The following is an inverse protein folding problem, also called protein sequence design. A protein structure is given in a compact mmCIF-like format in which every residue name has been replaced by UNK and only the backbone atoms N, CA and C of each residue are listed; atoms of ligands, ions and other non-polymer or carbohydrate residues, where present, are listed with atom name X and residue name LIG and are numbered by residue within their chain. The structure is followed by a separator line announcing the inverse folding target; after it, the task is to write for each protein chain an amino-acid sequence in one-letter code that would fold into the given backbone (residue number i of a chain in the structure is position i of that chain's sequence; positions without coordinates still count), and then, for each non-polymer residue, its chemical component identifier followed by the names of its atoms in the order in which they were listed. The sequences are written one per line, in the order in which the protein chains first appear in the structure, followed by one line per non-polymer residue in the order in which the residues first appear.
data_IF_760769162952
#
_entry.id   IF_760769162952
#
_cell.length_a   1.000
_cell.length_b   1.000
_cell.length_c   1.000
_cell.angle_alpha   90.00
_cell.angle_beta   90.00
_cell.angle_gamma   90.00
#
_symmetry.space_group_name_H-M   'P 1'
#
loop_
_entity.id
_entity.type
_entity.pdbx_description
1 polymer ?
#
# COMPACT_ATOMS: atom_id res chain seq x y z
N UNK A 1 15.87 -25.47 2.94
CA UNK A 1 15.21 -24.41 2.28
C UNK A 1 13.70 -23.77 3.54
N UNK A 2 13.87 -22.65 3.44
CA UNK A 2 13.12 -21.86 4.32
C UNK A 2 11.55 -21.98 4.50
N UNK A 3 11.40 -22.19 5.72
CA UNK A 3 9.37 -23.14 5.83
C UNK A 3 8.65 -21.76 5.33
N UNK A 4 7.49 -21.89 4.26
CA UNK A 4 7.10 -20.99 3.73
C UNK A 4 5.89 -20.72 4.40
N UNK A 5 5.98 -20.04 6.20
CA UNK A 5 4.73 -19.81 7.10
C UNK A 5 4.07 -18.35 6.72
N UNK A 6 2.67 -18.53 6.20
CA UNK A 6 1.72 -17.25 7.14
C UNK A 6 1.62 -17.27 8.18
N UNK A 7 2.10 -16.26 9.00
CA UNK A 7 1.76 -15.87 10.48
C UNK A 7 0.13 -15.17 10.48
N UNK A 8 -0.63 -15.19 11.40
CA UNK A 8 -1.55 -14.57 11.61
C UNK A 8 -2.28 -14.57 12.86
N UNK A 9 -3.08 -13.73 12.96
CA UNK A 9 -3.70 -13.46 14.55
C UNK A 9 -5.27 -13.74 14.14
N UNK A 10 -6.22 -14.25 15.30
CA UNK A 10 -7.59 -14.09 15.03
C UNK A 10 -7.97 -12.52 16.05
N UNK A 11 -8.80 -12.21 15.46
CA UNK A 11 -10.03 -10.93 15.90
C UNK A 11 -10.75 -11.43 15.52
N UNK A 12 -12.03 -10.75 16.93
CA UNK A 12 -13.25 -11.19 17.07
C UNK A 12 -13.88 -9.65 16.19
N UNK A 13 -15.02 -9.69 15.67
CA UNK A 13 -15.51 -8.73 15.14
C UNK A 13 -17.00 -9.13 14.77
N UNK A 14 -18.01 -8.03 14.94
CA UNK A 14 -19.50 -8.23 14.33
C UNK A 14 -20.00 -8.58 13.16
N UNK A 15 -20.60 -9.46 12.58
CA UNK A 15 -20.23 -9.89 10.57
C UNK A 15 -21.45 -8.74 10.46
N UNK A 16 -21.66 -8.10 9.30
CA UNK A 16 -21.96 -7.06 8.64
C UNK A 16 -22.73 -7.97 7.15
N UNK A 17 -22.10 -9.13 6.76
CA UNK A 17 -22.31 -9.83 5.75
C UNK A 17 -22.67 -10.91 5.91
N UNK A 18 -23.70 -11.04 5.10
CA UNK A 18 -24.01 -12.66 4.64
C UNK A 18 -24.59 -13.18 5.93
N UNK A 19 -24.96 -14.96 6.22
CA UNK A 19 -25.84 -15.61 7.30
C UNK A 19 -25.53 -15.41 8.64
N UNK A 20 -24.26 -14.59 8.67
CA UNK A 20 -24.11 -14.69 9.99
C UNK A 20 -24.51 -13.08 10.83
N UNK A 21 -25.14 -12.39 9.61
CA UNK A 21 -25.17 -11.10 9.97
C UNK A 21 -25.73 -10.53 11.82
N UNK A 22 -24.82 -9.90 12.45
CA UNK A 22 -25.35 -9.51 13.69
C UNK A 22 -24.48 -10.40 14.77
N UNK A 23 -24.06 -11.43 14.44
CA UNK A 23 -23.52 -12.37 15.43
C UNK A 23 -21.73 -12.15 15.35
N UNK A 24 -21.23 -11.99 16.71
CA UNK A 24 -19.79 -12.34 16.67
C UNK A 24 -19.07 -13.17 16.01
N UNK A 25 -18.05 -13.27 14.76
CA UNK A 25 -17.67 -14.17 14.27
C UNK A 25 -16.01 -13.59 14.65
N UNK A 26 -15.03 -14.39 14.42
CA UNK A 26 -13.44 -14.98 14.48
C UNK A 26 -12.95 -15.03 13.38
N UNK A 27 -12.06 -13.95 12.42
CA UNK A 27 -11.40 -13.75 11.46
C UNK A 27 -10.14 -14.17 11.99
N UNK A 28 -9.23 -15.06 10.56
CA UNK A 28 -7.77 -14.87 10.79
C UNK A 28 -7.31 -13.39 9.93
N UNK A 29 -6.13 -12.63 10.63
CA UNK A 29 -5.47 -11.39 9.98
C UNK A 29 -4.09 -11.89 9.53
N UNK A 30 -3.79 -11.84 8.87
CA UNK A 30 -2.06 -11.88 8.23
C UNK A 30 -1.63 -10.91 9.01
N UNK A 31 -0.22 -11.52 9.92
CA UNK A 31 0.34 -10.67 11.18
C UNK A 31 1.48 -10.95 11.02
N UNK A 32 3.06 -10.24 11.66
CA UNK A 32 4.35 -10.54 11.17
C UNK A 32 4.49 -10.24 10.13
N UNK A 33 4.61 -9.67 9.25
CA UNK A 33 4.72 -9.22 7.93
C UNK A 33 6.06 -8.16 7.81
N UNK A 34 7.35 -8.90 7.46
CA UNK A 34 8.54 -7.85 7.34
C UNK A 34 8.12 -7.29 5.88
N UNK A 35 8.95 -5.65 5.56
CA UNK A 35 8.99 -5.16 4.33
C UNK A 35 10.47 -6.02 3.94
N UNK A 36 10.78 -6.30 3.20
CA UNK A 36 12.35 -6.59 2.28
C UNK A 36 12.31 -5.07 1.37
N UNK A 37 13.04 -4.47 1.99
CA UNK A 37 13.83 -2.95 0.79
C UNK A 37 14.40 -3.60 -0.25
N UNK A 38 14.25 -2.77 -1.37
CA UNK A 38 14.46 -2.72 -2.34
C UNK A 38 15.94 -3.14 -2.83
N UNK A 39 16.96 -2.60 -1.84
CA UNK A 39 18.30 -3.01 -1.91
C UNK A 39 18.66 -4.26 -1.61
N UNK A 40 17.55 -4.79 -0.55
CA UNK A 40 17.85 -6.35 -0.18
C UNK A 40 17.44 -7.44 -1.07
N UNK A 41 16.15 -7.06 -1.37
CA UNK A 41 15.85 -7.64 -2.82
C UNK A 41 16.98 -7.87 -3.73
N UNK A 42 17.39 -6.87 -4.40
CA UNK A 42 18.06 -7.03 -5.04
C UNK A 42 19.70 -7.96 -5.25
N UNK A 43 19.94 -7.62 -3.89
CA UNK A 43 21.29 -8.15 -3.17
C UNK A 43 20.63 -9.96 -3.42
N UNK A 44 19.48 -10.46 -3.19
CA UNK A 44 18.85 -11.82 -3.07
C UNK A 44 19.26 -11.94 -4.54
N UNK A 45 18.55 -11.47 -5.55
CA UNK A 45 18.72 -11.91 -7.18
C UNK A 45 20.00 -12.26 -7.82
N UNK A 46 20.89 -10.81 -7.41
CA UNK A 46 22.01 -11.01 -7.65
C UNK A 46 23.10 -12.22 -7.09
N UNK A 47 23.35 -12.69 -6.38
CA UNK A 47 23.42 -14.20 -5.59
C UNK A 47 23.30 -15.62 -6.92
N UNK A 48 21.89 -15.04 -7.44
CA UNK A 48 21.53 -16.12 -8.37
C UNK A 48 21.88 -16.09 -9.77
N UNK A 49 22.80 -14.82 -10.17
CA UNK A 49 23.29 -14.33 -11.22
C UNK A 49 24.64 -13.47 -11.11
N UNK A 50 25.02 -13.60 -12.87
CA UNK A 50 25.99 -13.12 -12.37
C UNK A 50 26.54 -11.35 -12.00
N UNK A 51 25.37 -10.77 -12.19
CA UNK A 51 25.21 -9.19 -11.80
C UNK A 51 25.35 -9.16 -10.60
N UNK A 52 25.86 -7.75 -10.11
CA UNK A 52 26.41 -7.04 -8.75
C UNK A 52 24.45 -6.40 -8.32
N UNK A 53 24.40 -6.57 -7.10
CA UNK A 53 23.04 -5.76 -6.61
C UNK A 53 22.97 -4.58 -7.10
N UNK A 54 23.67 -3.93 -7.75
CA UNK A 54 23.56 -2.02 -8.40
C UNK A 54 23.29 -2.58 -9.78
N UNK A 55 23.76 -3.38 -10.62
CA UNK A 55 23.24 -3.90 -11.94
C UNK A 55 21.88 -4.11 -11.92
N UNK A 56 21.33 -5.80 -11.03
CA UNK A 56 20.52 -5.75 -10.85
C UNK A 56 19.32 -4.74 -10.52
N UNK A 57 19.67 -3.29 -9.96
CA UNK A 57 18.71 -2.70 -8.94
C UNK A 57 18.32 -1.81 -10.58
N UNK A 58 19.65 -1.18 -11.50
CA UNK A 58 19.29 -0.52 -12.41
C UNK A 58 18.33 -1.12 -13.69
N UNK A 59 18.83 -2.40 -13.97
CA UNK A 59 18.13 -3.18 -14.60
C UNK A 59 16.72 -3.48 -14.01
N UNK A 60 16.20 -3.32 -13.28
CA UNK A 60 14.63 -3.10 -12.43
C UNK A 60 14.22 -1.99 -12.91
N UNK A 61 14.98 -0.88 -12.31
CA UNK A 61 14.40 0.57 -12.97
C UNK A 61 14.25 0.86 -14.60
N UNK A 62 15.80 0.46 -15.09
CA UNK A 62 15.14 0.95 -16.27
C UNK A 62 14.49 0.14 -17.44
N UNK A 63 14.11 -1.27 -16.56
CA UNK A 63 13.04 -2.24 -17.28
C UNK A 63 11.96 -1.25 -17.30
N UNK A 64 11.43 -0.68 -16.20
CA UNK A 64 9.86 -0.12 -15.63
C UNK A 64 9.77 1.02 -16.40
N UNK A 65 10.71 1.51 -16.73
CA UNK A 65 10.68 2.97 -17.75
C UNK A 65 10.37 2.87 -19.11
N UNK A 66 11.05 2.07 -19.69
CA UNK A 66 10.94 1.09 -21.46
C UNK A 66 9.56 0.40 -21.64
N UNK A 67 9.96 -0.10 -20.22
CA UNK A 67 8.14 -0.73 -19.87
C UNK A 67 6.54 0.35 -20.38
N UNK A 68 7.09 1.19 -19.54
CA UNK A 68 5.90 2.35 -19.65
C UNK A 68 5.95 3.19 -21.17
N UNK A 69 7.12 3.52 -21.70
CA UNK A 69 7.25 4.01 -23.13
C UNK A 69 6.50 2.71 -24.17
N UNK A 70 6.56 1.75 -23.69
CA UNK A 70 6.30 0.93 -24.74
C UNK A 70 4.30 0.82 -24.72
N UNK A 71 4.23 1.39 -23.14
CA UNK A 71 2.68 1.23 -22.96
C UNK A 71 2.13 2.33 -23.49
N UNK A 72 2.73 3.10 -23.66
CA UNK A 72 2.33 5.01 -23.46
C UNK A 72 2.37 4.84 -25.01
N UNK A 73 2.85 4.49 -26.15
CA UNK A 73 3.17 3.86 -27.38
C UNK A 73 1.75 3.40 -27.89
N UNK A 74 0.69 2.81 -26.88
CA UNK A 74 -0.68 2.15 -27.15
C UNK A 74 -0.45 0.44 -26.81
N UNK A 75 0.86 0.15 -26.82
CA UNK A 75 1.64 -1.59 -27.02
C UNK A 75 1.39 -2.19 -25.67
N UNK A 76 0.93 -3.28 -25.74
CA UNK A 76 0.93 -4.53 -24.46
C UNK A 76 2.34 -4.95 -24.00
N UNK A 77 2.80 -4.65 -22.62
CA UNK A 77 4.46 -5.88 -22.74
C UNK A 77 3.58 -6.79 -21.53
N UNK A 78 4.59 -7.78 -21.71
CA UNK A 78 4.81 -8.86 -20.74
C UNK A 78 5.71 -8.59 -19.99
N UNK A 79 5.74 -8.11 -18.28
CA UNK A 79 7.03 -8.14 -17.27
C UNK A 79 7.16 -9.35 -16.61
N UNK A 80 7.99 -10.32 -17.56
CA UNK A 80 8.12 -11.59 -16.86
C UNK A 80 6.69 -12.08 -16.00
N UNK A 81 6.56 -12.84 -14.82
CA UNK A 81 6.22 -13.98 -14.45
C UNK A 81 4.62 -12.73 -13.70
N UNK A 82 5.16 -11.56 -13.35
CA UNK A 82 4.33 -10.45 -12.21
C UNK A 82 3.12 -10.24 -13.91
N UNK A 83 3.27 -11.04 -14.77
CA UNK A 83 1.67 -10.62 -16.05
C UNK A 83 2.24 -8.84 -17.33
N UNK A 84 1.05 -8.89 -17.15
CA UNK A 84 0.93 -8.15 -18.34
C UNK A 84 0.83 -6.15 -18.29
N UNK A 85 1.75 -5.26 -18.16
CA UNK A 85 1.11 -3.74 -18.48
C UNK A 85 0.52 -3.80 -19.74
N UNK A 86 -0.37 -2.75 -19.68
CA UNK A 86 -1.09 -2.43 -20.81
C UNK A 86 -1.80 -1.10 -20.91
N UNK A 87 -2.18 -0.14 -21.79
CA UNK A 87 -3.05 0.92 -21.31
C UNK A 87 -4.19 0.74 -21.02
N UNK A 88 -4.29 2.04 -20.47
CA UNK A 88 -6.00 2.03 -19.84
C UNK A 88 -5.83 3.78 -20.05
N UNK A 89 -7.28 4.14 -20.16
CA UNK A 89 -8.19 5.45 -20.07
C UNK A 89 -9.33 5.39 -18.92
N UNK A 90 -9.51 6.43 -18.20
CA UNK A 90 -10.89 6.71 -18.09
C UNK A 90 -11.63 7.32 -18.89
N UNK A 91 -13.01 6.55 -19.34
CA UNK A 91 -13.70 7.31 -20.49
C UNK A 91 -14.82 8.04 -19.07
N UNK A 92 -15.73 9.35 -19.78
CA UNK A 92 -16.68 10.07 -19.60
C UNK A 92 -17.77 9.07 -20.36
N UNK A 93 -19.02 9.37 -19.02
CA UNK A 93 -19.96 8.33 -20.14
C UNK A 93 -20.92 9.70 -20.41
N UNK A 94 -21.14 9.66 -21.75
CA UNK A 94 -21.73 10.63 -22.66
C UNK A 94 -23.23 9.80 -23.39
N UNK A 95 -24.24 10.73 -23.42
CA UNK A 95 -25.28 10.26 -24.09
C UNK A 95 -25.14 10.25 -25.66
N UNK A 96 -25.65 9.03 -26.39
CA UNK A 96 -25.28 8.16 -27.51
C UNK A 96 -26.21 9.45 -28.68
N UNK A 97 -26.64 10.65 -27.86
CA UNK A 97 -26.85 11.56 -28.87
C UNK A 97 -25.99 12.86 -29.08
N UNK A 98 -24.97 12.80 -28.05
CA UNK A 98 -24.13 13.42 -28.34
C UNK A 98 -22.83 13.15 -28.77
N UNK A 99 -22.27 14.35 -29.18
CA UNK A 99 -21.03 13.83 -30.01
C UNK A 99 -19.66 13.39 -29.21
N UNK A 100 -19.31 12.24 -29.00
CA UNK A 100 -18.44 11.72 -28.37
C UNK A 100 -16.75 12.72 -28.76
N UNK A 101 -15.79 13.59 -28.00
CA UNK A 101 -14.85 14.03 -28.23
C UNK A 101 -13.70 12.96 -27.03
N UNK A 102 -12.83 12.58 -27.94
CA UNK A 102 -11.54 11.88 -27.48
C UNK A 102 -10.95 13.23 -26.28
N UNK A 103 -10.50 14.52 -26.95
CA UNK A 103 -10.20 15.37 -26.08
C UNK A 103 -10.92 16.04 -24.35
N UNK A 104 -12.32 15.78 -24.48
CA UNK A 104 -12.43 16.01 -23.67
C UNK A 104 -13.13 14.80 -22.44
N UNK A 105 -13.73 13.54 -22.88
CA UNK A 105 -14.07 12.59 -22.20
C UNK A 105 -13.24 11.07 -22.67
N UNK A 106 -12.22 11.36 -23.07
CA UNK A 106 -11.16 10.39 -22.50
C UNK A 106 -10.16 11.39 -21.77
N UNK A 107 -10.07 10.90 -20.54
CA UNK A 107 -9.32 11.33 -19.39
C UNK A 107 -8.02 10.36 -18.32
N UNK A 108 -7.40 10.81 -17.95
CA UNK A 108 -6.38 10.20 -17.38
C UNK A 108 -6.40 8.94 -17.77
N UNK A 109 -4.64 8.68 -18.53
CA UNK A 109 -4.16 8.06 -19.41
C UNK A 109 -3.31 7.05 -18.10
N UNK A 110 -3.52 6.27 -17.82
CA UNK A 110 -2.74 5.13 -16.87
C UNK A 110 -1.93 3.63 -17.47
N UNK A 111 -0.99 3.23 -16.81
CA UNK A 111 -0.70 1.80 -16.88
C UNK A 111 -1.46 1.05 -15.94
N UNK A 112 -1.83 -0.40 -16.72
CA UNK A 112 -2.71 -1.02 -15.37
C UNK A 112 -1.92 -2.24 -16.04
N UNK A 113 -1.79 -2.94 -14.40
CA UNK A 113 -1.02 -4.33 -14.53
C UNK A 113 -2.28 -5.29 -14.65
N UNK A 114 -1.98 -6.24 -15.49
CA UNK A 114 -2.87 -7.28 -15.56
C UNK A 114 -2.43 -8.81 -14.61
N UNK A 115 -2.26 -8.37 -13.92
CA UNK A 115 -1.78 -9.90 -12.56
C UNK A 115 -1.65 -11.30 -13.03
N UNK A 116 -0.44 -12.17 -13.22
CA UNK A 116 -0.56 -13.62 -13.74
C UNK A 116 -1.23 -13.96 -12.61
N UNK A 117 -2.00 -15.29 -12.89
CA UNK A 117 -2.77 -15.95 -12.23
C UNK A 117 -1.95 -17.39 -11.30
N UNK A 118 -0.94 -17.44 -11.90
CA UNK A 118 0.34 -18.07 -11.91
C UNK A 118 0.69 -17.71 -10.08
N UNK A 119 1.43 -16.38 -10.89
CA UNK A 119 2.58 -15.54 -10.38
C UNK A 119 2.15 -15.79 -8.66
N UNK A 120 0.52 -15.05 -8.31
CA UNK A 120 0.06 -14.37 -7.65
C UNK A 120 -1.01 -15.61 -6.64
N UNK A 121 -0.94 -16.83 -7.27
CA UNK A 121 -1.21 -17.75 -6.06
C UNK A 121 -1.05 -17.98 -5.74
N UNK A 122 -0.33 -18.73 -4.23
CA UNK A 122 0.56 -19.23 -3.23
C UNK A 122 0.19 -20.86 -3.57
N UNK A 123 1.06 -21.16 -3.47
CA UNK A 123 1.23 -22.72 -3.19
C UNK A 123 2.38 -23.23 -2.07
N UNK A 124 1.99 -24.33 -1.33
CA UNK A 124 2.61 -25.10 -0.62
C UNK A 124 3.36 -23.71 0.81
N UNK A 125 2.46 -23.49 1.02
CA UNK A 125 2.59 -22.43 2.10
C UNK A 125 1.35 -23.12 3.33
N UNK A 126 2.27 -23.15 4.44
CA UNK A 126 1.85 -23.32 5.85
C UNK A 126 1.07 -21.99 6.85
N UNK A 127 0.32 -22.43 7.48
CA UNK A 127 0.21 -20.88 8.49
C UNK A 127 0.28 -21.29 9.58
N UNK A 128 1.03 -20.30 10.44
CA UNK A 128 1.43 -20.53 12.04
C UNK A 128 0.18 -19.08 12.84
N UNK A 129 -0.59 -19.64 13.52
CA UNK A 129 -0.75 -18.19 14.56
C UNK A 129 0.24 -17.80 15.91
N UNK A 130 0.11 -16.96 15.61
CA UNK A 130 1.21 -16.02 16.51
C UNK A 130 -0.16 -15.40 17.54
N UNK A 131 0.69 -14.95 18.72
CA UNK A 131 -0.10 -14.20 19.60
C UNK A 131 0.16 -12.74 19.41
N UNK A 132 -0.99 -11.97 19.22
CA UNK A 132 -0.90 -10.95 19.19
C UNK A 132 -0.24 -10.14 20.47
N UNK A 133 1.02 -9.54 19.67
CA UNK A 133 1.98 -8.13 20.77
C UNK A 133 1.31 -7.73 21.01
N UNK A 134 1.44 -6.93 22.48
CA UNK A 134 0.66 -5.90 23.36
C UNK A 134 1.58 -4.58 22.36
N UNK A 135 0.12 -3.53 22.20
CA UNK A 135 0.92 -2.22 21.87
C UNK A 135 0.96 -1.53 22.81
N UNK A 136 2.85 -1.10 22.45
CA UNK A 136 3.11 -0.76 23.66
C UNK A 136 2.48 0.67 23.54
N UNK A 137 1.33 1.14 24.31
CA UNK A 137 0.98 2.69 24.61
C UNK A 137 1.89 3.34 24.37
N UNK A 138 2.41 4.33 23.46
CA UNK A 138 2.89 5.64 23.85
C UNK A 138 1.98 6.54 25.05
N UNK A 139 2.84 6.30 25.98
CA UNK A 139 2.11 7.15 27.52
C UNK A 139 1.62 8.91 26.65
N UNK A 140 0.57 9.23 26.87
CA UNK A 140 0.42 10.34 26.85
C UNK A 140 0.73 11.28 28.07
N UNK A 141 2.31 11.21 28.04
CA UNK A 141 2.41 12.37 29.36
C UNK A 141 2.14 14.12 28.42
N UNK A 142 1.64 15.04 29.62
CA UNK A 142 1.50 15.94 29.17
C UNK A 142 -0.22 16.01 28.57
N UNK A 143 -1.15 16.74 29.60
CA UNK A 143 -0.84 17.47 31.30
C UNK A 143 -2.14 18.57 31.48
N UNK A 144 -2.53 18.09 31.96
CA UNK A 144 -4.24 18.69 32.39
C UNK A 144 -4.06 20.29 32.38
N UNK A 145 -5.00 20.76 31.52
CA UNK A 145 -5.31 22.50 31.86
C UNK A 145 -5.94 22.62 32.99
N UNK A 146 -5.27 23.42 33.93
CA UNK A 146 -6.07 23.90 35.35
C UNK A 146 -6.89 24.52 34.93
N UNK A 147 -8.24 24.76 35.83
CA UNK A 147 -9.11 25.26 35.26
C UNK A 147 -9.17 27.01 35.96
N UNK A 148 -10.11 27.87 35.42
CA UNK A 148 -9.43 29.20 35.66
C UNK A 148 -9.71 29.62 37.35
N UNK A 149 -9.41 30.11 38.01
CA UNK A 149 -9.31 31.24 39.45
C UNK A 149 -9.11 32.27 39.36
N UNK A 150 -10.11 33.03 39.11
CA UNK A 150 -10.59 34.59 39.01
C UNK A 150 -9.45 34.66 40.35
N UNK A 151 -8.77 35.45 41.36
CA UNK A 151 -8.89 36.99 42.28
C UNK A 151 -7.80 37.90 41.56
N UNK A 152 -7.71 38.95 42.83
CA UNK A 152 -7.38 40.23 41.98
C UNK A 152 -5.99 40.80 42.40
N UNK A 153 -5.14 41.58 41.96
CA UNK A 153 -4.01 42.80 42.52
C UNK A 153 -2.85 42.95 42.17
N UNK A 154 -3.20 43.56 41.39
CA UNK A 154 -2.05 45.17 41.42
C UNK A 154 -0.70 45.16 40.96
N UNK A 155 0.00 45.98 40.53
CA UNK A 155 0.67 46.61 39.89
C UNK A 155 2.08 45.77 38.86
N UNK A 156 2.37 46.94 38.06
CA UNK A 156 2.50 48.21 37.92
C UNK A 156 3.79 48.13 36.23
N UNK A 157 3.74 49.33 36.17
CA UNK A 157 4.63 49.79 34.99
C UNK A 157 4.78 49.15 33.44
N UNK A 158 4.47 49.83 32.50
CA UNK A 158 4.68 50.03 30.94
C UNK A 158 5.95 50.51 30.32
N UNK A 159 5.37 50.03 28.57
CA UNK A 159 6.33 50.86 28.03
C UNK A 159 5.29 50.60 26.55
N UNK A 160 5.52 52.19 26.06
CA UNK A 160 4.72 52.38 24.80
C UNK A 160 5.73 52.50 23.68
N UNK A 161 5.40 52.07 22.10
CA UNK A 161 5.44 52.54 20.93
C UNK A 161 6.33 51.50 20.35
N UNK A 162 6.56 51.24 18.57
CA UNK A 162 5.64 51.92 17.92
C UNK A 162 5.25 51.04 16.50
#
# INVERSE_FOLDING_TARGET
MADKTLNYTLHRRKSTVGKSKGQMVQVALPSGRSRVGFRHFCERVAKGTTFTAQEVAAVINYSTEIAKDIVAEGHMVEFGDLGVLKPSFKSILVPVEEKFLASKHIVKPVVKLQPSKEYFTLTNVDYERIEPKPKKSKKNEGGQTPPPSDDDSSNGDGHVGL
#
